data_IF_054352715384
#
_entry.id   IF_054352715384
#
_cell.length_a   1.000
_cell.length_b   1.000
_cell.length_c   1.000
_cell.angle_alpha   90.00
_cell.angle_beta   90.00
_cell.angle_gamma   90.00
#
_symmetry.space_group_name_H-M   'P 1'
#
loop_
_entity.id
_entity.type
_entity.pdbx_description
1 polymer ?
#
# COMPACT_ATOMS: atom_id res chain seq x y z
N UNK A 1 -37.23 -3.60 -33.43
CA UNK A 1 -38.79 -3.97 -33.20
C UNK A 1 -38.28 -5.89 -33.70
N UNK A 2 -38.09 -6.41 -32.24
CA UNK A 2 -38.14 -7.61 -31.27
C UNK A 2 -39.03 -8.30 -30.22
N UNK A 3 -39.30 -9.07 -30.88
CA UNK A 3 -40.96 -9.25 -30.17
C UNK A 3 -40.75 -10.03 -28.74
N UNK A 4 -41.16 -9.70 -27.58
CA UNK A 4 -40.99 -10.09 -25.91
C UNK A 4 -42.71 -10.80 -26.15
N UNK A 5 -42.61 -12.02 -26.16
CA UNK A 5 -43.78 -12.28 -25.49
C UNK A 5 -43.77 -13.30 -24.34
N UNK A 6 -43.85 -12.58 -23.43
CA UNK A 6 -44.17 -13.41 -22.07
C UNK A 6 -45.31 -13.82 -21.86
N UNK A 7 -45.64 -15.57 -22.56
CA UNK A 7 -46.75 -16.10 -22.17
C UNK A 7 -46.73 -16.34 -20.48
N UNK A 8 -47.83 -15.83 -19.76
CA UNK A 8 -47.91 -16.23 -18.67
C UNK A 8 -48.16 -17.52 -18.36
N UNK A 9 -47.55 -18.74 -17.77
CA UNK A 9 -47.44 -19.65 -17.04
C UNK A 9 -46.84 -19.88 -15.98
N UNK A 10 -47.10 -20.21 -14.74
CA UNK A 10 -47.32 -20.60 -13.22
C UNK A 10 -45.82 -21.13 -12.95
N UNK A 11 -45.35 -21.06 -11.88
CA UNK A 11 -44.67 -21.59 -10.79
C UNK A 11 -43.17 -22.27 -10.66
N UNK A 12 -41.97 -21.19 -11.18
CA UNK A 12 -41.17 -22.03 -10.23
C UNK A 12 -40.00 -20.74 -9.42
N UNK A 13 -39.56 -21.05 -8.51
CA UNK A 13 -38.48 -19.98 -8.35
C UNK A 13 -37.23 -19.98 -8.83
N UNK A 14 -37.37 -19.32 -10.12
CA UNK A 14 -35.55 -19.43 -10.96
C UNK A 14 -35.53 -17.76 -9.99
N UNK A 15 -34.43 -17.93 -8.95
CA UNK A 15 -33.28 -17.07 -8.82
C UNK A 15 -32.74 -16.58 -9.88
N UNK A 16 -33.10 -15.37 -10.50
CA UNK A 16 -32.50 -14.10 -11.20
C UNK A 16 -31.17 -14.45 -10.69
N UNK A 17 -30.22 -14.84 -11.22
CA UNK A 17 -28.49 -15.02 -10.60
C UNK A 17 -28.73 -13.63 -11.52
N UNK A 18 -28.59 -12.26 -10.85
CA UNK A 18 -28.38 -10.54 -11.36
C UNK A 18 -26.85 -11.34 -10.82
N UNK A 19 -25.85 -11.31 -12.05
CA UNK A 19 -24.51 -10.68 -12.27
C UNK A 19 -24.54 -9.30 -11.72
N UNK A 20 -23.99 -9.04 -10.07
CA UNK A 20 -23.55 -7.69 -9.92
C UNK A 20 -22.56 -6.86 -10.71
N UNK A 21 -22.96 -6.23 -11.60
CA UNK A 21 -22.23 -5.09 -12.29
C UNK A 21 -21.44 -4.24 -11.04
N UNK A 22 -20.22 -4.16 -10.54
CA UNK A 22 -19.91 -3.63 -10.07
C UNK A 22 -19.56 -2.57 -10.55
N UNK A 23 -20.31 -1.11 -10.35
CA UNK A 23 -20.14 0.39 -11.32
C UNK A 23 -18.44 0.39 -10.84
N UNK A 24 -17.63 -0.07 -11.92
CA UNK A 24 -16.07 0.81 -11.32
C UNK A 24 -16.12 1.88 -12.39
N UNK A 25 -16.05 2.82 -11.21
CA UNK A 25 -16.27 4.60 -11.07
C UNK A 25 -14.87 4.50 -11.10
N UNK A 26 -14.39 5.28 -12.15
CA UNK A 26 -13.15 5.86 -11.79
C UNK A 26 -13.07 7.61 -11.37
N UNK A 27 -12.70 7.61 -10.42
CA UNK A 27 -12.34 9.31 -10.33
C UNK A 27 -11.17 9.99 -10.78
N UNK A 28 -11.18 11.00 -11.13
CA UNK A 28 -10.06 11.97 -11.68
C UNK A 28 -8.92 12.33 -10.47
N UNK A 29 -7.60 12.02 -10.40
CA UNK A 29 -7.00 12.33 -8.87
C UNK A 29 -6.86 13.70 -9.30
N UNK A 30 -6.26 14.36 -8.23
CA UNK A 30 -5.52 15.62 -7.82
C UNK A 30 -4.03 15.72 -8.65
N UNK A 31 -3.59 14.95 -9.25
CA UNK A 31 -2.65 14.94 -9.82
C UNK A 31 -2.84 15.25 -11.26
N UNK A 32 -2.18 16.42 -12.16
CA UNK A 32 -2.38 16.45 -13.20
C UNK A 32 -0.76 16.62 -13.67
N UNK A 33 -0.37 16.48 -15.12
CA UNK A 33 1.01 16.30 -15.32
C UNK A 33 2.34 15.54 -15.21
N UNK A 34 1.56 14.41 -14.37
CA UNK A 34 2.28 13.61 -13.71
C UNK A 34 1.89 11.64 -13.89
N UNK A 35 2.72 11.12 -14.24
CA UNK A 35 2.54 9.74 -14.37
C UNK A 35 3.40 8.90 -13.20
N UNK A 36 3.01 7.63 -12.67
CA UNK A 36 3.44 6.68 -12.33
C UNK A 36 4.54 5.82 -12.89
N UNK A 37 5.44 5.52 -12.35
CA UNK A 37 6.34 3.87 -13.29
C UNK A 37 6.15 2.44 -12.78
N UNK A 38 5.60 2.26 -11.03
CA UNK A 38 5.45 1.59 -10.19
C UNK A 38 3.77 0.60 -10.42
N UNK A 39 4.26 -0.53 -10.08
CA UNK A 39 2.88 -1.27 -10.24
C UNK A 39 2.38 -1.39 -11.32
N UNK A 40 2.87 -1.02 -12.83
CA UNK A 40 2.48 -0.93 -13.96
C UNK A 40 1.97 -2.81 -14.61
N UNK A 41 0.84 -2.59 -14.62
CA UNK A 41 -0.05 -3.66 -15.34
C UNK A 41 0.44 -3.83 -16.55
N UNK A 42 0.03 -2.66 -17.58
CA UNK A 42 -0.18 -2.82 -18.77
C UNK A 42 0.20 -1.11 -19.10
N UNK A 43 0.87 -0.60 -20.42
CA UNK A 43 1.28 0.06 -20.89
C UNK A 43 0.71 0.26 -22.47
N UNK A 44 -0.52 0.65 -22.95
CA UNK A 44 -1.03 0.67 -24.28
C UNK A 44 -1.54 2.06 -24.73
N UNK A 45 -1.75 1.92 -25.91
CA UNK A 45 -2.31 2.69 -27.24
C UNK A 45 -3.68 2.97 -26.70
N UNK A 46 -4.05 3.93 -26.50
CA UNK A 46 -5.22 4.30 -26.26
C UNK A 46 -6.06 5.39 -27.34
N UNK A 47 -7.51 5.90 -27.93
CA UNK A 47 -7.86 7.02 -28.23
C UNK A 47 -8.31 7.62 -27.53
N UNK A 48 -8.62 7.46 -26.17
CA UNK A 48 -8.95 8.40 -25.38
C UNK A 48 -8.92 8.11 -23.96
N UNK A 49 -9.35 8.52 -22.87
CA UNK A 49 -9.34 8.52 -21.47
C UNK A 49 -10.62 7.82 -21.52
N UNK A 50 -11.65 7.71 -21.89
CA UNK A 50 -13.06 6.48 -21.67
C UNK A 50 -12.54 5.25 -22.03
N UNK A 51 -11.17 4.96 -23.30
CA UNK A 51 -10.65 3.90 -23.90
C UNK A 51 -10.01 3.32 -22.48
N UNK A 52 -9.12 4.07 -22.12
CA UNK A 52 -8.12 3.56 -20.61
C UNK A 52 -9.25 3.21 -19.56
N UNK A 53 -10.54 3.69 -19.39
CA UNK A 53 -10.88 2.88 -18.08
C UNK A 53 -11.66 1.91 -18.33
N UNK A 54 -12.19 1.44 -19.63
CA UNK A 54 -12.74 0.33 -19.92
C UNK A 54 -11.34 -0.67 -19.73
N UNK A 55 -10.21 -0.58 -20.32
CA UNK A 55 -9.38 -1.17 -20.19
C UNK A 55 -8.81 -1.91 -18.46
N UNK A 56 -8.71 -0.68 -17.79
CA UNK A 56 -8.55 -1.15 -16.90
C UNK A 56 -9.56 -1.78 -16.23
N UNK A 57 -10.96 -1.41 -15.99
CA UNK A 57 -11.70 -2.47 -15.64
C UNK A 57 -12.18 -3.64 -16.61
N UNK A 58 -11.48 -4.37 -17.76
CA UNK A 58 -11.35 -5.34 -18.01
C UNK A 58 -9.94 -6.08 -17.60
N UNK A 59 -9.07 -5.41 -16.63
CA UNK A 59 -7.66 -6.04 -16.21
C UNK A 59 -7.92 -6.57 -15.20
N UNK A 60 -7.33 -7.78 -14.79
CA UNK A 60 -7.53 -7.95 -13.39
C UNK A 60 -6.65 -7.40 -12.58
N UNK A 61 -6.47 -7.06 -11.31
CA UNK A 61 -5.79 -6.43 -10.54
C UNK A 61 -5.86 -4.76 -10.50
N UNK A 62 -6.33 -4.54 -11.80
CA UNK A 62 -5.84 -2.79 -12.43
C UNK A 62 -6.70 -2.27 -11.30
N UNK A 63 -6.37 -0.68 -10.51
CA UNK A 63 -7.05 -0.51 -9.49
C UNK A 63 -7.25 1.63 -9.66
N UNK A 64 -6.20 1.58 -10.80
CA UNK A 64 -6.13 3.06 -11.21
C UNK A 64 -5.28 3.01 -12.76
N UNK A 65 -5.47 3.89 -13.53
CA UNK A 65 -5.08 4.31 -14.51
C UNK A 65 -4.08 5.65 -14.63
N UNK A 66 -2.89 5.90 -15.55
CA UNK A 66 -2.58 7.58 -15.91
C UNK A 66 -2.65 7.15 -17.25
N UNK A 67 -3.82 8.39 -17.91
CA UNK A 67 -3.72 8.53 -19.41
C UNK A 67 -2.95 10.02 -19.97
N UNK A 68 -2.07 9.97 -20.79
CA UNK A 68 -1.48 10.70 -21.12
C UNK A 68 -1.72 11.14 -22.97
N UNK A 69 -2.43 12.19 -22.95
CA UNK A 69 -2.58 12.95 -24.13
C UNK A 69 -1.90 12.73 -25.50
N UNK A 70 -1.99 11.95 -26.51
CA UNK A 70 -1.09 12.02 -27.82
C UNK A 70 -2.30 11.93 -28.81
N UNK A 71 -1.54 12.46 -29.83
CA UNK A 71 -2.21 12.47 -31.42
C UNK A 71 -1.32 11.46 -32.81
N UNK A 72 -2.04 10.31 -32.81
CA UNK A 72 -3.48 10.14 -32.88
C UNK A 72 -3.91 9.35 -32.18
N UNK A 73 -3.25 8.79 -31.30
CA UNK A 73 -3.65 8.03 -29.80
C UNK A 73 -2.77 8.38 -28.39
N UNK A 74 -3.26 8.67 -27.22
CA UNK A 74 -2.58 8.75 -26.52
C UNK A 74 -2.20 7.40 -25.32
N UNK A 75 -1.27 7.81 -24.69
CA UNK A 75 -0.79 6.62 -23.74
C UNK A 75 -1.90 6.18 -22.49
N UNK A 76 -1.95 4.85 -22.31
CA UNK A 76 -2.94 4.89 -20.99
C UNK A 76 -1.73 3.76 -20.45
N UNK A 77 -1.66 3.74 -18.90
CA UNK A 77 -0.85 2.83 -18.20
C UNK A 77 -1.60 2.17 -16.96
N UNK A 78 -2.09 1.51 -16.77
CA UNK A 78 -2.75 0.80 -16.01
C UNK A 78 -2.00 -0.07 -14.99
N UNK A 79 -2.66 -0.15 -13.46
CA UNK A 79 -1.63 0.09 -12.53
C UNK A 79 -2.52 -0.43 -11.08
N UNK A 80 -1.74 -1.60 -10.27
CA UNK A 80 -2.33 -2.33 -9.28
C UNK A 80 -2.39 -1.83 -8.13
N UNK A 81 -2.49 -0.50 -8.19
CA UNK A 81 -2.23 0.06 -7.00
C UNK A 81 -3.25 1.86 -7.30
N UNK A 82 -3.63 2.14 -5.89
CA UNK A 82 -4.14 3.53 -6.46
C UNK A 82 -2.87 4.40 -6.38
N UNK A 83 -2.85 5.38 -7.50
CA UNK A 83 -1.77 6.09 -8.04
C UNK A 83 -2.61 7.35 -7.28
N UNK A 84 -2.26 7.95 -6.34
CA UNK A 84 -2.31 9.27 -5.94
C UNK A 84 -1.56 10.33 -5.38
N UNK A 85 -0.90 12.08 -5.62
CA UNK A 85 -0.37 12.95 -5.43
C UNK A 85 0.97 12.67 -4.17
N UNK A 86 0.64 11.26 -3.40
CA UNK A 86 0.87 11.03 -2.40
C UNK A 86 2.35 10.02 -2.94
N UNK A 87 2.08 9.21 -3.63
CA UNK A 87 3.35 8.22 -4.12
C UNK A 87 4.50 8.35 -4.50
N UNK A 88 5.92 7.82 -4.19
CA UNK A 88 6.85 8.22 -4.12
C UNK A 88 7.41 8.61 -5.40
N UNK A 89 7.27 7.89 -6.45
CA UNK A 89 7.79 7.52 -8.01
C UNK A 89 7.32 8.04 -8.61
N UNK A 90 6.99 9.83 -8.59
CA UNK A 90 6.24 10.75 -9.93
C UNK A 90 7.02 10.89 -10.69
N UNK A 91 7.02 11.19 -12.19
CA UNK A 91 7.71 11.95 -13.17
C UNK A 91 7.06 12.71 -13.44
N UNK A 92 7.59 13.60 -14.10
CA UNK A 92 6.63 14.53 -14.95
C UNK A 92 6.39 14.35 -16.38
N UNK A 93 4.75 14.26 -16.78
CA UNK A 93 4.40 14.05 -17.61
C UNK A 93 3.64 14.89 -18.14
N UNK A 94 3.74 15.85 -18.92
CA UNK A 94 2.69 17.11 -19.94
C UNK A 94 1.51 16.13 -20.39
N UNK A 95 0.59 16.70 -19.87
CA UNK A 95 -1.09 16.34 -20.74
C UNK A 95 -1.51 14.78 -19.99
N UNK A 96 -0.51 14.16 -19.07
CA UNK A 96 -1.09 13.20 -18.02
C UNK A 96 -2.19 13.79 -17.35
N UNK A 97 -3.00 12.60 -17.05
CA UNK A 97 -4.18 12.45 -15.88
C UNK A 97 -4.35 11.23 -15.03
N UNK A 98 -3.96 11.39 -14.10
CA UNK A 98 -4.47 10.02 -12.93
C UNK A 98 -5.92 9.47 -12.57
N UNK A 99 -6.12 8.69 -12.82
CA UNK A 99 -7.66 8.28 -12.70
C UNK A 99 -7.33 6.91 -11.65
N UNK A 100 -8.51 7.12 -10.59
CA UNK A 100 -8.37 5.92 -9.49
C UNK A 100 -9.46 5.58 -9.12
N UNK A 101 -10.12 4.18 -8.94
CA UNK A 101 -11.00 3.49 -8.28
C UNK A 101 -11.49 3.61 -6.35
N UNK A 102 -12.53 4.66 -6.71
CA UNK A 102 -13.10 4.89 -5.00
C UNK A 102 -12.29 6.28 -5.25
N UNK A 103 -13.07 6.78 -3.84
CA UNK A 103 -12.74 8.27 -3.61
C UNK A 103 -11.15 8.05 -2.91
N UNK A 104 -10.41 9.60 -3.12
CA UNK A 104 -9.01 9.34 -3.18
C UNK A 104 -8.62 9.11 -1.53
N UNK A 105 -9.29 8.62 -0.51
CA UNK A 105 -8.48 8.68 0.76
C UNK A 105 -8.46 6.91 0.89
N UNK A 106 -6.93 6.84 0.44
CA UNK A 106 -6.55 5.53 0.78
C UNK A 106 -6.91 5.24 1.54
N UNK A 107 -7.29 3.54 2.05
CA UNK A 107 -7.41 3.14 3.96
C UNK A 107 -6.75 3.71 4.52
N UNK A 108 -7.15 4.42 5.70
CA UNK A 108 -6.27 4.48 6.47
C UNK A 108 -5.55 3.43 7.50
N UNK A 109 -4.01 4.51 7.93
CA UNK A 109 -3.40 2.83 8.36
C UNK A 109 -3.82 2.20 9.74
N UNK A 110 -3.63 1.15 9.83
CA UNK A 110 -4.14 0.38 11.22
C UNK A 110 -5.47 0.08 10.23
N UNK A 111 -6.22 0.30 9.05
CA UNK A 111 -7.35 -0.60 8.66
C UNK A 111 -7.15 -1.56 8.55
N UNK A 112 -8.53 -2.80 9.06
CA UNK A 112 -8.87 -4.13 8.82
C UNK A 112 -9.05 -4.50 7.49
N UNK A 113 -8.12 -5.60 7.30
CA UNK A 113 -7.93 -6.44 6.00
C UNK A 113 -7.79 -8.16 6.18
N UNK A 114 -8.08 -8.51 4.86
CA UNK A 114 -8.13 -9.93 5.01
C UNK A 114 -6.64 -10.37 4.09
N UNK A 115 -6.76 -9.37 3.14
CA UNK A 115 -5.63 -9.75 2.08
C UNK A 115 -4.95 -8.32 1.51
N UNK A 116 -3.43 -7.97 1.11
CA UNK A 116 -2.84 -7.06 0.75
C UNK A 116 -3.61 -6.26 -0.09
N UNK A 117 -4.13 -6.47 -0.93
CA UNK A 117 -5.70 -5.93 -1.52
C UNK A 117 -6.34 -4.64 -1.26
N UNK A 118 -6.48 -5.38 0.20
CA UNK A 118 -7.40 -4.40 1.11
C UNK A 118 -6.58 -3.32 1.41
N UNK A 119 -5.21 -3.06 1.77
CA UNK A 119 -4.86 -2.25 1.73
C UNK A 119 -4.35 -1.10 0.88
N UNK A 120 -5.12 -1.33 -0.49
CA UNK A 120 -4.53 -0.62 -1.73
C UNK A 120 -4.67 0.91 -2.23
N UNK A 121 -3.84 1.44 -1.37
CA UNK A 121 -3.57 2.73 -2.00
C UNK A 121 -1.89 3.07 -2.08
N UNK A 122 -1.00 3.40 -2.75
CA UNK A 122 0.45 3.66 -2.95
C UNK A 122 1.30 2.39 -2.18
N UNK A 123 2.67 2.59 -2.71
CA UNK A 123 3.07 1.53 -3.08
C UNK A 123 3.69 1.03 -1.12
N UNK A 124 3.71 -0.28 -0.92
CA UNK A 124 4.91 -0.61 -0.08
C UNK A 124 3.39 -0.42 1.23
N UNK A 125 2.08 -0.36 1.07
CA UNK A 125 1.29 -1.15 2.67
C UNK A 125 1.41 -2.70 1.59
N UNK A 126 0.95 -3.44 3.38
CA UNK A 126 0.66 -5.14 3.07
C UNK A 126 -0.52 -5.48 4.43
N UNK A 127 -1.51 -6.10 3.93
CA UNK A 127 -2.08 -6.52 4.94
C UNK A 127 -1.23 -7.25 6.30
N UNK A 128 -0.68 -7.18 7.25
CA UNK A 128 -0.23 -7.53 8.20
C UNK A 128 -1.10 -7.95 9.56
N UNK A 129 -1.10 -9.45 9.70
CA UNK A 129 -2.13 -9.75 11.06
C UNK A 129 -3.57 -9.21 10.66
N UNK A 130 -4.26 -8.64 9.94
CA UNK A 130 -5.00 -7.99 9.67
C UNK A 130 -4.75 -6.83 9.90
N UNK A 131 -3.97 -6.20 10.05
CA UNK A 131 -3.96 -4.52 9.76
C UNK A 131 -3.00 -4.21 8.70
N UNK A 132 -3.69 -3.56 7.82
CA UNK A 132 -2.82 -2.64 6.63
C UNK A 132 -1.71 -1.69 7.23
N UNK A 133 -0.21 -1.84 7.56
CA UNK A 133 0.99 -1.45 7.98
C UNK A 133 1.54 -1.09 6.47
N UNK A 134 2.56 -0.81 6.80
CA UNK A 134 3.43 -0.68 5.47
C UNK A 134 4.37 -1.93 5.57
N UNK A 135 4.77 -2.67 4.32
CA UNK A 135 5.83 -3.56 3.92
C UNK A 135 6.71 -3.42 5.05
N UNK A 136 7.10 -4.48 5.52
CA UNK A 136 8.38 -4.64 6.67
C UNK A 136 9.79 -3.97 5.74
N UNK A 137 10.21 -3.01 6.30
CA UNK A 137 11.25 -2.66 5.79
C UNK A 137 11.13 -1.12 5.42
N UNK A 138 9.92 -0.86 4.57
CA UNK A 138 9.63 0.85 4.41
C UNK A 138 9.28 1.41 5.53
N UNK A 139 9.66 2.59 5.50
CA UNK A 139 9.26 4.13 6.74
C UNK A 139 8.02 4.59 6.18
N UNK A 140 6.74 4.49 7.49
CA UNK A 140 6.03 5.07 7.23
C UNK A 140 6.13 6.57 7.80
N UNK A 141 5.88 7.53 6.36
CA UNK A 141 5.87 8.80 6.26
C UNK A 141 5.04 9.51 6.83
N UNK A 142 4.73 10.33 8.17
CA UNK A 142 3.55 10.79 8.73
C UNK A 142 3.00 12.19 8.38
N UNK A 143 4.23 12.67 7.89
CA UNK A 143 3.46 14.41 7.02
C UNK A 143 2.66 13.76 5.98
N UNK A 144 2.84 12.97 4.89
CA UNK A 144 2.23 11.64 3.53
C UNK A 144 1.67 11.12 3.56
N UNK A 145 1.42 10.54 4.61
CA UNK A 145 0.71 9.18 5.11
C UNK A 145 0.89 8.48 3.89
N UNK A 146 2.48 7.90 3.29
CA UNK A 146 2.80 6.75 2.66
C UNK A 146 3.66 6.09 3.58
N UNK A 147 3.97 4.56 2.73
CA UNK A 147 5.20 4.01 2.82
C UNK A 147 6.33 4.59 1.72
N UNK A 148 7.37 4.73 2.57
CA UNK A 148 8.81 4.86 1.69
C UNK A 148 10.00 3.94 1.76
N UNK A 149 10.82 3.94 0.57
CA UNK A 149 11.82 2.55 0.46
C UNK A 149 13.18 3.65 1.61
N UNK A 150 13.06 4.49 1.86
CA UNK A 150 14.26 5.23 2.26
C UNK A 150 13.76 6.96 3.14
N UNK A 151 14.82 6.95 4.37
CA UNK A 151 14.83 7.70 5.54
C UNK A 151 16.13 7.91 5.87
N UNK A 152 16.00 9.61 5.20
CA UNK A 152 17.68 10.04 5.83
C UNK A 152 17.11 10.39 7.33
N UNK A 153 18.79 10.18 7.95
CA UNK A 153 19.32 9.90 9.81
C UNK A 153 18.08 10.96 10.16
N UNK A 154 18.11 12.36 9.53
CA UNK A 154 17.74 13.88 10.23
C UNK A 154 16.36 13.47 9.93
N UNK A 155 15.70 12.91 9.49
CA UNK A 155 14.15 12.52 8.88
C UNK A 155 13.41 11.39 10.11
N UNK A 156 14.47 10.74 10.50
CA UNK A 156 13.79 9.64 11.51
C UNK A 156 12.75 9.87 12.78
N UNK A 157 12.09 9.91 12.71
CA UNK A 157 11.05 10.05 13.95
C UNK A 157 10.90 8.97 15.10
N UNK A 158 10.47 9.43 16.20
CA UNK A 158 10.18 9.07 17.13
C UNK A 158 9.11 7.73 17.49
N UNK A 159 7.86 8.10 16.50
CA UNK A 159 6.76 7.11 16.45
C UNK A 159 7.68 5.83 15.73
N UNK A 160 6.80 5.02 16.05
CA UNK A 160 7.36 3.59 15.46
C UNK A 160 6.21 2.48 15.36
N UNK A 161 6.86 2.35 14.14
CA UNK A 161 5.06 1.05 12.97
C UNK A 161 5.59 -0.29 13.63
N UNK A 162 4.54 -1.27 14.03
CA UNK A 162 4.89 -2.38 15.01
C UNK A 162 4.64 -3.46 14.14
N UNK A 163 5.08 -4.32 13.91
CA UNK A 163 4.79 -5.63 13.35
C UNK A 163 4.86 -7.06 14.30
N UNK A 164 3.68 -7.51 15.20
CA UNK A 164 3.71 -8.12 16.38
C UNK A 164 4.28 -9.32 15.80
N UNK A 165 4.71 -10.18 16.59
CA UNK A 165 4.86 -11.69 16.43
C UNK A 165 6.31 -11.76 15.20
N UNK A 166 7.13 -10.91 15.20
CA UNK A 166 8.47 -10.91 14.39
C UNK A 166 9.69 -10.02 14.71
N UNK A 167 10.55 -10.57 13.95
CA UNK A 167 12.18 -10.06 14.87
C UNK A 167 12.71 -10.74 13.26
N UNK A 168 13.72 -9.60 13.46
CA UNK A 168 15.24 -9.44 12.21
C UNK A 168 16.25 -10.03 13.36
N UNK A 169 16.38 -11.01 13.36
CA UNK A 169 17.69 -11.77 14.39
C UNK A 169 19.19 -11.45 13.57
N UNK A 170 20.03 -11.37 14.79
CA UNK A 170 21.46 -11.22 14.71
C UNK A 170 22.03 -10.13 14.03
N UNK A 171 21.41 -9.00 14.18
CA UNK A 171 21.72 -7.78 13.81
C UNK A 171 22.03 -6.65 14.53
N UNK A 172 22.03 -6.98 15.71
CA UNK A 172 21.80 -5.87 17.09
C UNK A 172 23.25 -5.38 17.24
N UNK A 173 22.49 -4.12 17.44
CA UNK A 173 23.91 -3.13 17.49
C UNK A 173 24.18 -2.93 19.09
N UNK A 174 23.15 -2.89 19.92
CA UNK A 174 23.13 -2.64 21.03
C UNK A 174 21.99 -3.60 21.71
N UNK A 175 22.36 -4.41 22.94
CA UNK A 175 21.41 -5.29 23.65
C UNK A 175 21.12 -4.68 24.92
N UNK A 176 20.07 -4.05 25.47
CA UNK A 176 19.28 -3.56 27.10
C UNK A 176 18.62 -4.91 27.30
N UNK A 177 18.21 -5.07 28.90
CA UNK A 177 17.54 -5.90 29.68
C UNK A 177 16.51 -5.28 30.39
N UNK A 178 15.40 -5.67 30.93
CA UNK A 178 14.83 -5.04 31.91
C UNK A 178 14.09 -3.48 31.19
N UNK A 179 13.98 -3.75 30.17
CA UNK A 179 13.21 -2.14 29.49
C UNK A 179 11.97 -2.61 28.95
N UNK A 180 10.94 -1.09 29.37
CA UNK A 180 9.66 -1.23 28.75
C UNK A 180 9.87 -1.01 27.62
N UNK A 181 8.65 -1.02 26.87
CA UNK A 181 8.62 -0.91 25.39
C UNK A 181 8.74 0.81 25.12
N UNK A 182 8.56 1.56 26.05
CA UNK A 182 8.34 3.01 25.92
C UNK A 182 10.47 3.73 25.76
N UNK A 183 11.09 2.93 27.03
CA UNK A 183 12.25 2.76 27.46
C UNK A 183 13.01 2.56 25.92
N UNK A 184 12.43 1.48 25.43
CA UNK A 184 13.17 0.95 24.06
C UNK A 184 13.69 2.01 22.99
N UNK A 185 12.11 2.40 22.80
CA UNK A 185 11.81 3.68 21.61
C UNK A 185 13.08 4.42 21.71
N UNK A 186 12.53 5.06 23.26
CA UNK A 186 13.69 6.12 23.56
C UNK A 186 14.87 5.91 23.36
N UNK A 187 15.70 4.96 23.82
CA UNK A 187 16.81 4.23 23.49
C UNK A 187 17.50 4.34 22.10
N UNK A 188 16.26 3.68 21.27
CA UNK A 188 16.74 3.83 19.72
C UNK A 188 16.67 5.20 19.43
N UNK A 189 15.90 5.97 19.71
CA UNK A 189 15.57 7.66 19.47
C UNK A 189 17.20 8.33 19.76
N UNK A 190 18.08 7.99 20.79
CA UNK A 190 18.86 8.54 21.31
C UNK A 190 20.21 8.22 20.59
N UNK A 191 19.80 6.85 20.26
CA UNK A 191 20.85 6.38 18.80
C UNK A 191 21.04 6.76 17.47
N UNK A 192 21.41 7.56 16.80
CA UNK A 192 21.36 7.68 15.71
C UNK A 192 21.21 6.57 14.46
N UNK A 193 22.36 6.08 14.36
CA UNK A 193 22.19 4.68 13.87
C UNK A 193 20.46 3.91 14.04
N UNK A 194 20.01 3.56 15.04
CA UNK A 194 19.00 2.55 15.38
C UNK A 194 17.34 3.01 14.26
N UNK A 195 17.42 2.21 13.22
CA UNK A 195 15.79 2.31 12.20
C UNK A 195 15.10 1.09 13.09
N UNK A 196 15.46 0.39 13.84
CA UNK A 196 14.78 -0.98 14.08
C UNK A 196 15.13 -1.14 15.46
N UNK A 197 14.01 -2.12 16.11
CA UNK A 197 13.85 -3.07 17.51
C UNK A 197 13.51 -3.76 17.32
N UNK A 198 13.86 -5.10 17.92
CA UNK A 198 13.36 -6.11 18.02
C UNK A 198 12.93 -6.73 19.54
N UNK A 199 11.69 -6.28 19.99
CA UNK A 199 11.73 -6.16 21.59
C UNK A 199 10.50 -7.49 22.21
N UNK A 200 11.74 -8.04 23.17
CA UNK A 200 11.44 -9.15 23.76
C UNK A 200 10.51 -9.57 24.72
N UNK A 201 9.10 -9.21 24.96
CA UNK A 201 7.78 -9.44 25.96
C UNK A 201 8.28 -9.71 26.92
N UNK A 202 8.82 -10.76 27.66
CA UNK A 202 8.69 -11.34 28.20
C UNK A 202 9.94 -11.32 29.27
N UNK A 203 10.61 -10.04 28.86
CA UNK A 203 12.52 -10.26 29.59
C UNK A 203 12.63 -8.47 29.38
N UNK A 204 11.03 -7.43 28.40
CA UNK A 204 11.90 -6.35 28.71
C UNK A 204 13.28 -6.25 27.47
N UNK A 205 13.39 -7.21 26.76
CA UNK A 205 14.62 -7.25 26.05
C UNK A 205 14.69 -6.53 24.99
N UNK A 206 15.93 -5.68 24.20
CA UNK A 206 15.79 -4.68 23.37
C UNK A 206 16.48 -4.74 22.67
N UNK A 207 17.05 -4.77 21.39
CA UNK A 207 17.67 -5.49 20.82
C UNK A 207 17.62 -4.17 19.25
N UNK A 208 18.45 -2.64 19.61
CA UNK A 208 18.60 -2.24 18.22
C UNK A 208 19.21 -2.33 17.46
N UNK A 209 18.75 -2.13 16.12
CA UNK A 209 19.12 -2.57 14.66
C UNK A 209 19.41 -1.16 14.23
N UNK A 210 20.33 -1.51 13.41
CA UNK A 210 20.67 -0.29 12.18
C UNK A 210 20.52 -0.62 10.85
N UNK A 211 19.77 -1.98 10.72
CA UNK A 211 19.18 -2.24 9.59
C UNK A 211 17.49 -2.19 9.60
N UNK A 212 17.36 -2.55 8.38
CA UNK A 212 15.80 -2.85 8.04
C UNK A 212 15.42 -4.22 7.71
N UNK A 213 13.91 -4.53 7.83
CA UNK A 213 13.50 -6.10 6.95
C UNK A 213 13.87 -5.75 5.38
N UNK A 214 14.26 -4.82 4.56
CA UNK A 214 14.78 -4.59 3.06
C UNK A 214 16.23 -5.45 3.23
N UNK A 215 17.21 -4.83 4.43
CA UNK A 215 18.14 -5.09 4.46
C UNK A 215 18.61 -6.40 4.57
N UNK A 216 17.77 -6.67 5.52
CA UNK A 216 18.45 -8.64 5.77
C UNK A 216 17.19 -9.10 6.08
N UNK A 217 17.08 -10.48 6.12
CA UNK A 217 16.05 -11.26 5.67
C UNK A 217 15.45 -11.25 7.49
N UNK A 218 14.04 -11.36 7.52
CA UNK A 218 13.05 -11.29 8.95
C UNK A 218 12.35 -12.41 9.60
N UNK A 219 12.11 -12.75 10.32
CA UNK A 219 10.85 -13.52 10.42
C UNK A 219 9.57 -13.05 10.99
N UNK A 220 8.66 -13.56 9.90
CA UNK A 220 7.09 -13.11 9.99
C UNK A 220 6.83 -14.19 10.54
N UNK A 221 5.81 -13.82 11.76
CA UNK A 221 4.52 -14.64 12.58
C UNK A 221 5.05 -15.91 12.95
N UNK A 222 6.11 -16.25 13.65
CA UNK A 222 6.51 -17.12 14.23
C UNK A 222 7.34 -16.99 15.81
N UNK A 223 7.52 -16.27 16.06
CA UNK A 223 7.93 -15.52 17.17
C UNK A 223 7.06 -15.22 18.28
N UNK A 224 6.17 -15.35 18.72
CA UNK A 224 5.22 -15.86 19.66
C UNK A 224 5.73 -14.56 20.99
N UNK A 225 7.05 -14.52 20.96
CA UNK A 225 7.64 -13.65 21.91
C UNK A 225 8.36 -12.19 21.93
N UNK A 226 8.32 -12.00 20.34
CA UNK A 226 8.88 -10.96 20.07
C UNK A 226 8.18 -10.10 18.68
N UNK A 227 8.49 -8.80 19.21
CA UNK A 227 7.69 -7.68 18.37
C UNK A 227 8.73 -7.01 17.81
N UNK A 228 8.97 -6.61 16.47
CA UNK A 228 9.40 -6.20 15.67
C UNK A 228 9.10 -4.29 15.09
N UNK A 229 9.68 -3.92 15.67
CA UNK A 229 9.79 -2.01 15.36
C UNK A 229 10.06 -1.38 14.55
N UNK A 230 9.66 -0.75 13.44
CA UNK A 230 10.69 0.17 12.77
C UNK A 230 10.18 1.46 13.16
N UNK A 231 11.51 2.17 12.92
CA UNK A 231 11.35 3.85 12.88
C UNK A 231 10.28 4.46 12.22
N UNK A 232 9.38 4.90 12.61
CA UNK A 232 8.86 6.46 11.13
C UNK A 232 9.85 7.79 10.18
N UNK A 233 9.52 7.99 9.20
CA UNK A 233 10.32 8.83 8.79
C UNK A 233 8.79 10.28 9.21
N UNK A 234 9.84 11.18 8.43
CA UNK A 234 9.04 12.77 8.57
C UNK A 234 8.00 12.90 7.54
#
# INVERSE_FOLDING_TARGET
MDVVSCLLLLVLPFSCMGGGVTDNRFFKSGDEDVMYDDHLLSSLAVTSKLGCSRQCSNTEDCVSFTFTEGSPSGTCRLHSQVMTSRCPNRSEAPGSTTYTMGQEAGPPLISACDTDSDCATCIGFECFFGQCLCTPGYYFSEGSQICVKTCEESDLQQNVMVYANSGIDGNDIIQYTSKTLVECVMLCVSTPACRTIDYGRQHGTCNLQSVTALDVAWNRGTDLDWDFFQRACA
#
